data_IF_800058606211
#
_entry.id   IF_800058606211
#
_cell.length_a   1.000
_cell.length_b   1.000
_cell.length_c   1.000
_cell.angle_alpha   90.00
_cell.angle_beta   90.00
_cell.angle_gamma   90.00
#
_symmetry.space_group_name_H-M   'P 1'
#
loop_
_entity.id
_entity.type
_entity.pdbx_description
1 polymer ?
#
# COMPACT_ATOMS: atom_id res chain seq x y z
N UNK A 1 -29.73 4.68 -14.12
CA UNK A 1 -28.60 4.57 -14.71
C UNK A 1 -27.48 3.72 -14.38
N UNK A 2 -28.00 2.10 -15.49
CA UNK A 2 -27.88 1.16 -15.25
C UNK A 2 -26.82 0.44 -16.60
N UNK A 3 -26.14 1.42 -17.13
CA UNK A 3 -25.71 0.91 -18.70
C UNK A 3 -24.39 2.22 -19.21
N UNK A 4 -23.47 1.83 -17.78
CA UNK A 4 -22.30 2.94 -18.32
C UNK A 4 -20.67 1.88 -18.06
N UNK A 5 -21.21 -0.08 -17.80
CA UNK A 5 -19.81 -0.51 -16.98
C UNK A 5 -19.27 -1.50 -18.42
N UNK A 6 -19.60 -1.95 -19.29
CA UNK A 6 -19.42 -2.85 -20.44
C UNK A 6 -18.32 -2.33 -21.67
N UNK A 7 -17.62 -1.51 -21.76
CA UNK A 7 -17.26 -1.08 -22.87
C UNK A 7 -15.68 -0.43 -22.65
N UNK A 8 -14.97 -0.93 -21.85
CA UNK A 8 -13.64 -1.21 -21.75
C UNK A 8 -12.66 -2.16 -21.63
N UNK A 9 -13.20 -3.27 -21.90
CA UNK A 9 -12.43 -4.81 -21.77
C UNK A 9 -12.26 -5.44 -23.14
N UNK A 10 -11.87 -4.65 -24.39
CA UNK A 10 -11.49 -5.41 -25.72
C UNK A 10 -10.66 -4.59 -26.37
N UNK A 11 -9.48 -4.92 -25.94
CA UNK A 11 -8.23 -4.93 -27.33
C UNK A 11 -7.09 -6.10 -27.15
N UNK A 12 -7.54 -6.72 -27.78
CA UNK A 12 -6.72 -8.10 -28.62
C UNK A 12 -4.90 -8.15 -28.35
N UNK A 13 -5.04 -9.40 -28.37
CA UNK A 13 -3.22 -9.84 -27.84
C UNK A 13 -2.51 -10.03 -29.82
N UNK A 14 -1.42 -9.58 -29.27
CA UNK A 14 -0.03 -10.38 -30.32
C UNK A 14 0.67 -10.67 -29.23
N UNK A 15 1.08 -12.19 -29.77
CA UNK A 15 2.09 -13.11 -28.94
C UNK A 15 4.06 -12.14 -29.25
N UNK A 16 4.20 -12.22 -28.11
CA UNK A 16 5.83 -12.54 -28.30
C UNK A 16 6.64 -13.11 -27.09
N UNK A 17 7.66 -13.60 -27.32
CA UNK A 17 8.47 -14.28 -26.19
C UNK A 17 9.42 -14.12 -25.53
N UNK A 18 9.27 -15.00 -24.63
CA UNK A 18 9.18 -14.84 -22.58
C UNK A 18 11.05 -14.52 -22.65
N UNK A 19 11.10 -13.68 -21.90
CA UNK A 19 12.87 -13.83 -21.00
C UNK A 19 12.86 -13.43 -19.94
N UNK A 20 13.68 -14.08 -19.21
CA UNK A 20 13.00 -13.40 -17.68
C UNK A 20 13.42 -12.56 -16.89
N UNK A 21 12.47 -12.33 -15.84
CA UNK A 21 12.19 -11.12 -15.21
C UNK A 21 12.74 -11.24 -13.69
N UNK A 22 13.60 -10.41 -13.34
CA UNK A 22 13.38 -10.34 -11.64
C UNK A 22 12.39 -9.17 -11.14
N UNK A 23 11.68 -9.57 -10.49
CA UNK A 23 10.31 -8.77 -9.71
C UNK A 23 10.95 -7.44 -8.86
N UNK A 24 12.50 -7.25 -9.40
CA UNK A 24 13.35 -6.36 -8.65
C UNK A 24 13.80 -4.98 -9.88
N UNK A 25 13.34 -4.22 -10.49
CA UNK A 25 13.93 -3.48 -11.60
C UNK A 25 15.33 -3.69 -11.57
N UNK A 26 16.10 -4.00 -12.64
CA UNK A 26 17.24 -3.22 -12.79
C UNK A 26 18.42 -1.78 -12.23
N UNK A 27 16.88 -0.89 -12.24
CA UNK A 27 16.97 0.10 -11.47
C UNK A 27 18.13 0.26 -10.06
N UNK A 28 18.21 -0.73 -9.34
CA UNK A 28 18.44 -0.66 -8.08
C UNK A 28 20.02 -1.32 -7.98
N UNK A 29 20.71 -1.84 -8.20
CA UNK A 29 22.21 -2.42 -8.54
C UNK A 29 22.75 -1.33 -8.02
N UNK A 30 22.86 -1.52 -6.30
CA UNK A 30 23.66 -0.55 -5.73
C UNK A 30 25.33 -1.75 -5.30
N UNK A 31 26.29 -0.95 -5.13
CA UNK A 31 27.20 -1.84 -4.45
C UNK A 31 27.14 -1.85 -2.82
N UNK A 32 27.09 -2.99 -2.78
CA UNK A 32 26.82 -3.42 -0.85
C UNK A 32 28.39 -2.45 -0.19
N UNK A 33 27.99 -2.40 0.77
CA UNK A 33 29.39 -1.86 2.03
C UNK A 33 30.67 -2.93 1.97
N UNK A 34 29.66 -3.89 1.81
CA UNK A 34 31.05 -5.16 1.85
C UNK A 34 32.06 -5.21 0.43
N UNK A 35 31.19 -4.87 -0.67
CA UNK A 35 32.04 -5.18 -1.84
C UNK A 35 33.03 -3.62 -1.85
N UNK A 36 32.54 -2.33 -1.39
CA UNK A 36 32.92 -1.58 -1.65
C UNK A 36 34.24 -1.93 -0.42
N UNK A 37 34.39 -2.40 0.70
CA UNK A 37 35.51 -2.72 1.51
C UNK A 37 36.46 -3.53 1.09
N UNK A 38 36.25 -4.66 0.93
CA UNK A 38 36.62 -6.11 0.54
C UNK A 38 37.34 -6.30 -0.98
N UNK A 39 36.79 -5.26 -1.81
CA UNK A 39 37.12 -5.21 -3.01
C UNK A 39 37.01 -7.09 -4.11
N UNK A 40 36.27 -7.93 -3.76
CA UNK A 40 36.00 -9.07 -4.09
C UNK A 40 34.42 -9.11 -4.12
N UNK A 41 34.21 -9.66 -5.55
CA UNK A 41 32.52 -10.08 -6.06
C UNK A 41 32.75 -11.46 -4.91
N UNK A 42 31.59 -11.66 -4.18
CA UNK A 42 30.74 -12.51 -3.49
C UNK A 42 29.84 -12.71 -3.78
N UNK A 43 29.62 -14.38 -4.42
CA UNK A 43 27.90 -15.17 -4.72
C UNK A 43 27.39 -14.47 -3.01
N UNK A 44 26.79 -13.44 -3.08
CA UNK A 44 26.31 -13.29 -1.75
C UNK A 44 24.88 -13.94 -1.77
N UNK A 45 24.27 -14.69 -0.86
CA UNK A 45 23.30 -15.63 -1.21
C UNK A 45 22.20 -14.61 0.10
N UNK A 46 23.01 -13.33 0.59
CA UNK A 46 22.06 -12.37 1.14
C UNK A 46 22.14 -11.13 1.56
N UNK A 47 20.94 -10.20 1.49
CA UNK A 47 21.30 -9.11 0.95
C UNK A 47 20.71 -8.35 2.19
N UNK A 48 21.62 -7.27 2.63
CA UNK A 48 20.84 -6.94 3.88
C UNK A 48 21.15 -4.94 3.51
N UNK A 49 20.04 -4.20 3.82
CA UNK A 49 19.81 -2.96 3.48
C UNK A 49 19.23 -2.20 4.53
N UNK A 50 19.75 -1.13 4.79
CA UNK A 50 19.18 -0.22 5.79
C UNK A 50 18.87 1.16 5.11
N UNK A 51 17.35 0.76 5.46
CA UNK A 51 16.20 2.52 4.66
C UNK A 51 16.55 3.49 5.77
N UNK A 52 16.76 5.09 5.13
CA UNK A 52 16.50 5.77 5.53
C UNK A 52 15.90 6.88 4.96
N UNK A 53 14.96 7.98 5.41
CA UNK A 53 14.42 8.84 4.73
C UNK A 53 14.00 9.59 6.09
N UNK A 54 14.50 11.22 5.99
CA UNK A 54 14.29 12.40 6.70
C UNK A 54 13.76 13.72 6.26
N UNK A 55 13.71 14.21 6.22
CA UNK A 55 12.95 15.76 5.83
C UNK A 55 12.78 16.82 7.04
N UNK A 56 12.62 18.14 6.36
CA UNK A 56 12.37 19.30 6.72
C UNK A 56 11.21 19.42 6.34
N UNK A 57 10.31 19.72 7.14
CA UNK A 57 8.47 19.88 6.51
C UNK A 57 7.75 21.28 7.22
N UNK A 58 7.28 22.09 6.13
CA UNK A 58 5.89 22.89 6.32
C UNK A 58 4.85 22.33 6.42
N UNK A 59 4.00 22.65 7.38
CA UNK A 59 2.44 22.06 7.48
C UNK A 59 1.60 23.32 7.82
N UNK A 60 0.37 23.39 6.54
CA UNK A 60 -0.65 24.27 6.82
C UNK A 60 -1.58 23.70 6.78
N UNK A 61 -2.85 24.28 7.34
CA UNK A 61 -4.40 23.83 7.48
C UNK A 61 -5.14 24.87 6.94
N UNK A 62 -5.93 25.03 6.22
CA UNK A 62 -6.85 25.81 5.52
C UNK A 62 -6.17 27.00 4.76
N UNK A 63 -5.07 27.19 4.63
CA UNK A 63 -3.66 27.65 4.08
C UNK A 63 -3.26 28.68 4.84
N UNK A 64 -3.50 28.23 6.34
CA UNK A 64 -2.82 28.68 7.18
C UNK A 64 -1.41 28.10 7.48
N UNK A 65 -0.43 28.88 7.92
CA UNK A 65 1.07 27.87 8.48
C UNK A 65 0.57 27.73 9.94
N UNK A 66 0.94 26.36 10.25
CA UNK A 66 0.57 25.27 11.20
C UNK A 66 2.20 25.21 12.21
N UNK A 67 3.34 24.81 11.41
CA UNK A 67 4.41 24.32 12.08
C UNK A 67 5.30 24.13 11.23
N UNK A 68 6.90 24.39 11.62
CA UNK A 68 7.98 23.58 10.62
C UNK A 68 8.43 22.41 11.94
N UNK A 69 8.97 21.32 11.31
CA UNK A 69 9.52 20.44 11.84
C UNK A 69 10.74 19.74 10.89
N UNK A 70 11.70 18.80 11.62
CA UNK A 70 12.19 18.01 11.03
C UNK A 70 11.34 16.71 11.51
N UNK A 71 11.55 15.64 10.86
CA UNK A 71 11.41 14.68 11.17
C UNK A 71 11.82 13.57 10.15
N UNK A 72 12.30 12.44 10.91
CA UNK A 72 13.02 11.00 10.23
C UNK A 72 11.57 10.10 9.79
N UNK A 73 11.40 10.16 8.57
CA UNK A 73 10.11 9.24 8.35
C UNK A 73 10.20 7.86 8.37
N UNK A 74 11.58 7.67 7.48
CA UNK A 74 11.36 6.25 7.83
C UNK A 74 12.76 5.26 8.27
N UNK A 75 13.25 4.67 9.02
CA UNK A 75 14.84 4.16 9.41
C UNK A 75 14.35 2.32 9.52
N UNK A 76 14.27 1.88 8.43
CA UNK A 76 13.89 0.67 8.36
C UNK A 76 15.71 -0.58 7.63
N UNK A 77 15.06 -1.59 8.74
CA UNK A 77 16.23 -2.57 8.22
C UNK A 77 15.48 -3.81 7.35
N UNK A 78 16.04 -4.19 6.66
CA UNK A 78 15.45 -5.47 5.47
C UNK A 78 16.70 -6.20 5.15
N UNK A 79 16.38 -7.50 5.25
CA UNK A 79 17.07 -8.70 5.04
C UNK A 79 16.31 -9.72 4.07
N UNK A 80 17.11 -10.22 2.91
CA UNK A 80 16.89 -10.96 1.84
C UNK A 80 17.52 -12.01 2.00
N UNK A 81 17.40 -12.94 1.85
CA UNK A 81 18.06 -14.34 1.67
C UNK A 81 17.58 -15.51 0.65
N UNK A 82 18.80 -16.29 0.44
CA UNK A 82 18.05 -17.77 -0.44
C UNK A 82 18.93 -18.75 0.78
N UNK A 83 18.36 -19.86 1.25
CA UNK A 83 19.04 -20.73 1.97
C UNK A 83 19.30 -21.95 1.06
N UNK A 84 19.13 -21.89 0.01
CA UNK A 84 19.21 -23.21 -1.13
C UNK A 84 18.10 -22.52 -2.24
N UNK A 85 18.40 -23.37 -3.49
CA UNK A 85 17.49 -23.09 -4.65
C UNK A 85 16.56 -23.04 -4.61
N UNK A 86 15.61 -23.44 -3.33
CA UNK A 86 13.97 -23.77 -3.30
C UNK A 86 13.41 -22.78 -1.88
N UNK A 87 14.35 -22.38 -0.80
CA UNK A 87 13.81 -22.10 0.28
C UNK A 87 14.72 -20.86 0.55
N UNK A 88 13.51 -19.42 0.22
CA UNK A 88 14.32 -18.12 0.56
C UNK A 88 13.58 -17.91 1.72
N UNK A 89 13.83 -16.39 2.51
CA UNK A 89 13.38 -15.88 3.44
C UNK A 89 13.53 -14.14 3.62
N UNK A 90 12.46 -13.47 3.59
CA UNK A 90 12.54 -12.26 4.14
C UNK A 90 12.25 -11.34 5.40
N UNK A 91 12.98 -10.71 5.81
CA UNK A 91 12.58 -9.79 7.02
C UNK A 91 12.93 -8.90 6.66
N UNK A 92 11.95 -7.88 7.26
CA UNK A 92 11.77 -6.68 7.35
C UNK A 92 11.04 -5.72 8.37
N UNK A 93 11.87 -4.77 9.01
CA UNK A 93 11.43 -4.36 10.38
C UNK A 93 11.64 -2.32 10.31
N UNK A 94 10.69 -1.96 10.34
CA UNK A 94 10.45 -0.57 10.52
C UNK A 94 10.96 0.04 11.71
N UNK A 95 11.67 0.99 11.73
CA UNK A 95 12.23 1.05 13.55
C UNK A 95 11.48 2.03 14.12
N UNK A 96 10.69 2.97 13.33
CA UNK A 96 9.97 4.37 13.44
C UNK A 96 8.44 3.96 13.91
N UNK A 97 8.05 2.85 13.47
CA UNK A 97 6.63 1.99 13.95
C UNK A 97 6.33 2.17 15.26
N UNK A 98 5.25 2.66 15.96
CA UNK A 98 4.60 2.26 16.76
C UNK A 98 4.47 0.44 17.09
N UNK A 99 4.93 0.51 18.30
CA UNK A 99 4.75 -1.27 18.55
C UNK A 99 3.23 -1.65 19.05
N UNK A 100 2.27 -2.17 18.80
CA UNK A 100 1.22 -2.42 19.54
C UNK A 100 1.93 -4.15 19.49
N UNK A 101 1.96 -4.24 21.25
CA UNK A 101 1.80 -6.07 21.64
C UNK A 101 0.81 -6.85 21.82
N UNK A 102 -0.96 -6.05 20.91
CA UNK A 102 -1.56 -6.99 20.85
C UNK A 102 -2.01 -7.73 19.96
N UNK A 103 -1.20 -7.65 18.70
CA UNK A 103 -1.17 -8.09 17.50
C UNK A 103 -1.97 -9.52 17.67
N UNK A 104 -3.29 -9.34 16.78
CA UNK A 104 -3.47 -11.06 16.41
C UNK A 104 -2.19 -12.14 16.17
N UNK A 105 -1.18 -11.59 15.64
CA UNK A 105 -0.41 -12.06 14.61
C UNK A 105 0.73 -12.69 16.04
N UNK A 106 0.59 -11.71 17.12
CA UNK A 106 1.39 -11.95 18.39
C UNK A 106 3.02 -11.24 17.89
N UNK A 107 2.98 -10.16 16.86
CA UNK A 107 4.49 -9.99 16.09
C UNK A 107 4.13 -8.48 16.21
N UNK A 108 5.00 -7.39 16.63
CA UNK A 108 5.07 -5.94 16.47
C UNK A 108 4.34 -5.39 15.11
N UNK A 109 3.74 -4.35 15.18
CA UNK A 109 3.37 -3.94 13.52
C UNK A 109 4.51 -3.34 12.89
N UNK A 110 5.52 -3.05 13.74
CA UNK A 110 6.96 -2.85 13.07
C UNK A 110 7.57 -3.81 12.41
N UNK A 111 7.35 -5.17 12.60
CA UNK A 111 8.12 -5.84 11.22
C UNK A 111 6.93 -5.87 10.21
N UNK A 112 7.06 -5.91 8.84
CA UNK A 112 6.75 -5.47 7.96
C UNK A 112 6.51 -7.01 7.20
N UNK A 113 7.82 -7.63 7.11
CA UNK A 113 7.93 -9.04 6.50
C UNK A 113 8.66 -9.71 7.38
N UNK A 114 8.17 -10.81 7.70
CA UNK A 114 8.58 -11.77 8.47
C UNK A 114 8.03 -13.46 7.54
N UNK A 115 8.68 -13.99 6.58
CA UNK A 115 8.09 -15.47 5.90
C UNK A 115 9.43 -15.83 5.42
N UNK A 116 8.95 -17.48 5.20
CA UNK A 116 9.42 -18.20 4.29
C UNK A 116 8.94 -18.54 3.32
N UNK A 117 9.63 -18.67 1.67
CA UNK A 117 8.95 -19.11 0.59
C UNK A 117 9.80 -20.34 0.20
N UNK A 118 9.21 -21.30 -0.45
CA UNK A 118 9.26 -22.46 -0.96
C UNK A 118 8.99 -22.36 -2.19
N UNK A 119 9.60 -22.68 -3.27
CA UNK A 119 9.62 -22.74 -4.34
C UNK A 119 9.78 -23.85 -5.56
N UNK A 120 9.18 -24.11 -6.13
CA UNK A 120 9.68 -25.44 -6.55
C UNK A 120 8.90 -25.20 -8.19
N UNK A 121 9.50 -25.85 -9.17
CA UNK A 121 8.95 -25.28 -10.70
C UNK A 121 7.74 -24.55 -10.92
N UNK A 122 6.40 -23.94 -10.82
CA UNK A 122 5.69 -23.57 -11.06
C UNK A 122 4.86 -22.21 -9.80
N UNK A 123 5.21 -23.62 -8.51
CA UNK A 123 4.13 -23.63 -7.40
C UNK A 123 5.37 -22.82 -6.56
N UNK A 124 4.82 -21.84 -5.59
CA UNK A 124 5.65 -21.27 -4.40
C UNK A 124 4.84 -21.48 -3.31
N UNK A 125 4.97 -21.62 -2.07
CA UNK A 125 4.00 -21.49 -0.76
C UNK A 125 5.46 -20.22 0.12
N UNK A 126 4.43 -19.61 0.27
CA UNK A 126 4.69 -18.33 1.69
C UNK A 126 4.05 -18.44 2.94
N UNK A 127 4.64 -18.65 3.63
CA UNK A 127 4.37 -18.72 5.24
C UNK A 127 5.05 -17.98 5.87
N UNK A 128 3.92 -17.43 6.83
CA UNK A 128 4.92 -15.97 7.95
C UNK A 128 3.57 -14.82 7.68
N UNK A 129 4.52 -13.31 7.97
CA UNK A 129 4.07 -12.01 7.70
C UNK A 129 4.64 -11.46 6.70
N UNK A 130 3.14 -10.93 6.05
CA UNK A 130 3.62 -10.85 4.38
C UNK A 130 2.71 -10.24 3.59
N UNK A 131 2.89 -9.63 3.02
CA UNK A 131 1.89 -8.33 2.00
C UNK A 131 0.86 -9.20 1.63
N UNK A 132 -0.49 -8.55 2.11
CA UNK A 132 -1.84 -8.59 1.86
C UNK A 132 -1.75 -8.69 0.35
N UNK A 133 -2.29 -9.71 -0.61
CA UNK A 133 -1.92 -9.45 -2.04
C UNK A 133 -3.64 -8.58 -2.62
N UNK A 134 -3.89 -7.34 -1.80
CA UNK A 134 -5.05 -6.69 -1.88
C UNK A 134 -5.06 -5.82 -2.71
N UNK A 135 -3.79 -5.11 -3.07
CA UNK A 135 -3.59 -3.52 -3.11
C UNK A 135 -3.63 -3.45 -4.53
N UNK A 136 -3.66 -2.27 -4.97
CA UNK A 136 -3.37 -2.15 -6.50
C UNK A 136 -1.70 -1.65 -6.48
N UNK A 137 -1.18 -0.88 -7.29
CA UNK A 137 0.29 -0.80 -7.90
C UNK A 137 0.69 0.03 -6.50
N UNK A 138 0.18 1.09 -5.98
CA UNK A 138 0.53 1.85 -4.99
C UNK A 138 1.23 1.11 -3.64
N UNK A 139 0.28 0.07 -3.27
CA UNK A 139 0.34 -0.94 -2.12
C UNK A 139 1.90 -1.57 -2.68
N UNK A 140 1.46 -2.38 -3.84
CA UNK A 140 3.22 -2.99 -3.97
C UNK A 140 4.35 -2.40 -3.97
N UNK A 141 4.37 -1.18 -4.18
CA UNK A 141 5.73 -0.19 -4.46
C UNK A 141 6.14 -0.45 -3.16
N UNK A 142 7.49 -0.01 -3.05
CA UNK A 142 8.74 -0.46 -1.50
C UNK A 142 7.98 0.96 -1.43
N UNK A 143 7.44 0.84 -0.37
CA UNK A 143 6.97 2.41 0.50
C UNK A 143 8.21 3.25 0.94
N UNK A 144 9.36 3.12 0.61
CA UNK A 144 10.36 3.92 0.56
C UNK A 144 10.09 5.17 -0.41
N UNK A 145 9.44 4.55 -1.28
CA UNK A 145 9.11 5.50 -2.82
C UNK A 145 8.42 6.21 -2.49
N UNK A 146 7.37 6.11 -1.83
CA UNK A 146 5.76 6.68 -1.58
C UNK A 146 5.95 7.52 -0.56
N UNK A 147 5.56 9.33 -1.01
CA UNK A 147 5.94 9.92 0.02
C UNK A 147 4.55 10.65 0.93
N UNK A 148 3.49 10.04 0.23
CA UNK A 148 2.57 10.17 0.80
C UNK A 148 1.43 9.20 -0.15
N UNK A 149 1.12 8.54 0.94
CA UNK A 149 -0.28 7.36 0.15
C UNK A 149 -1.71 8.22 0.38
N UNK A 150 -2.62 7.46 -0.56
CA UNK A 150 -3.74 7.60 -0.61
C UNK A 150 -4.59 7.11 0.73
N UNK A 151 -5.94 7.32 1.09
CA UNK A 151 -6.79 7.44 2.61
C UNK A 151 -6.78 5.64 2.99
N UNK A 152 -6.95 5.24 1.34
CA UNK A 152 -7.34 3.47 1.12
C UNK A 152 -5.63 2.94 1.71
N UNK A 153 -4.94 3.32 1.39
CA UNK A 153 -3.49 2.32 1.85
C UNK A 153 -3.12 2.90 2.99
N UNK A 154 -3.47 3.66 3.48
CA UNK A 154 -2.79 4.75 4.94
C UNK A 154 -3.95 3.56 5.95
N UNK A 155 -5.48 3.49 5.35
CA UNK A 155 -6.00 2.75 6.82
C UNK A 155 -6.34 1.63 6.57
N UNK A 156 -5.73 1.03 5.46
CA UNK A 156 -5.54 -0.49 5.31
C UNK A 156 -4.14 -1.50 6.32
N UNK A 157 -4.15 -2.45 6.94
CA UNK A 157 -2.80 -3.12 7.17
C UNK A 157 -3.09 -4.24 6.49
N UNK A 158 -1.79 -3.80 5.60
CA UNK A 158 -1.46 -4.57 4.26
C UNK A 158 -0.36 -5.47 4.50
N UNK A 159 0.17 -5.52 5.77
CA UNK A 159 1.12 -6.59 6.20
C UNK A 159 1.02 -7.82 7.33
N UNK A 160 0.25 -9.17 7.18
CA UNK A 160 -0.52 -9.88 7.81
C UNK A 160 0.08 -10.75 7.63
N UNK A 161 0.36 -12.00 8.98
CA UNK A 161 0.76 -12.99 8.75
C UNK A 161 -0.56 -14.23 8.17
N UNK A 162 -0.20 -15.11 7.19
CA UNK A 162 -0.86 -16.02 6.47
C UNK A 162 0.21 -16.67 5.97
N UNK A 163 -0.63 -17.57 4.91
CA UNK A 163 0.04 -18.49 3.99
C UNK A 163 -0.63 -18.46 2.63
N UNK A 164 0.31 -17.89 1.66
CA UNK A 164 0.17 -18.12 0.51
C UNK A 164 0.65 -19.20 -0.63
N UNK A 165 -0.33 -19.45 -1.78
CA UNK A 165 -0.05 -19.91 -2.73
C UNK A 165 0.23 -19.79 -3.88
N UNK A 166 1.20 -19.51 -4.87
CA UNK A 166 1.64 -18.44 -6.21
C UNK A 166 1.52 -20.00 -6.96
N UNK A 167 1.35 -19.80 -8.31
CA UNK A 167 1.11 -20.29 -9.25
C UNK A 167 1.42 -19.86 -10.77
N UNK A 168 2.38 -19.89 -11.61
CA UNK A 168 3.06 -19.15 -12.22
C UNK A 168 2.98 -19.94 -13.98
N UNK A 169 1.52 -19.50 -14.27
CA UNK A 169 1.22 -20.09 -15.59
C UNK A 169 2.37 -20.14 -16.51
N UNK A 170 2.91 -19.07 -16.64
CA UNK A 170 4.23 -18.42 -17.48
C UNK A 170 5.46 -17.86 -16.90
N UNK A 171 6.17 -17.21 -17.34
CA UNK A 171 7.14 -16.16 -16.85
C UNK A 171 6.38 -14.59 -16.92
N UNK A 172 5.19 -14.58 -17.42
CA UNK A 172 4.43 -13.09 -17.27
C UNK A 172 3.55 -13.47 -16.78
N UNK A 173 2.93 -14.39 -16.25
CA UNK A 173 1.34 -14.43 -15.73
C UNK A 173 1.44 -15.17 -14.54
N UNK A 174 0.71 -15.03 -13.61
CA UNK A 174 0.53 -15.93 -12.06
C UNK A 174 -0.34 -15.58 -11.05
N UNK A 175 -1.24 -16.80 -10.63
CA UNK A 175 -2.10 -16.32 -9.55
C UNK A 175 -1.42 -16.72 -8.04
N UNK A 176 -2.10 -15.64 -7.41
CA UNK A 176 -2.08 -15.61 -5.66
C UNK A 176 -3.50 -16.36 -5.40
N UNK A 177 -3.38 -17.20 -4.22
CA UNK A 177 -4.29 -17.86 -3.47
C UNK A 177 -3.95 -17.04 -1.74
N UNK A 178 -4.47 -16.80 -1.38
CA UNK A 178 -3.71 -15.96 0.38
C UNK A 178 -4.78 -15.92 0.94
N UNK A 179 -4.75 -17.04 2.43
CA UNK A 179 -5.29 -16.79 3.52
C UNK A 179 -4.18 -16.01 4.41
N UNK A 180 -4.71 -14.59 5.14
CA UNK A 180 -3.85 -14.20 6.43
C UNK A 180 -5.31 -13.66 7.09
N UNK A 181 -4.82 -13.11 8.44
CA UNK A 181 -5.09 -12.76 9.75
C UNK A 181 -5.98 -11.09 8.73
N UNK A 182 -7.22 -11.49 9.30
CA UNK A 182 -7.52 -10.43 9.57
C UNK A 182 -7.88 -9.32 10.42
N UNK A 183 -7.00 -8.15 10.68
CA UNK A 183 -6.81 -7.14 12.26
C UNK A 183 -8.27 -7.46 12.44
N UNK A 184 -8.54 -8.10 13.53
CA UNK A 184 -9.80 -8.19 14.41
C UNK A 184 -9.92 -6.97 14.95
N UNK A 185 -11.67 -7.27 14.44
CA UNK A 185 -12.48 -5.25 15.25
C UNK A 185 -13.00 -5.41 16.34
N UNK A 186 -11.76 -6.49 16.96
CA UNK A 186 -12.10 -6.43 18.58
C UNK A 186 -10.87 -5.78 18.71
N UNK A 187 -9.84 -5.65 18.20
CA UNK A 187 -8.34 -4.65 18.65
C UNK A 187 -8.55 -3.63 18.45
N UNK A 188 -8.54 -2.69 20.01
CA UNK A 188 -8.98 -1.43 20.45
C UNK A 188 -7.91 -0.43 19.49
N UNK A 189 -6.64 -1.01 18.91
CA UNK A 189 -6.04 -0.04 17.71
C UNK A 189 -6.77 -0.41 16.64
N UNK A 190 -7.55 -1.10 16.48
CA UNK A 190 -8.47 -0.98 14.96
C UNK A 190 -9.62 -0.37 15.01
N UNK A 191 -10.09 -0.25 16.12
CA UNK A 191 -11.81 0.32 16.18
C UNK A 191 -11.44 1.01 17.67
N UNK A 192 -11.28 2.65 17.67
CA UNK A 192 -11.48 3.41 18.05
C UNK A 192 -12.89 3.24 19.61
N UNK A 193 -13.75 3.52 18.85
CA UNK A 193 -14.96 2.81 19.50
C UNK A 193 -15.72 1.12 20.12
N UNK A 194 -14.71 0.29 19.41
CA UNK A 194 -15.16 -1.25 19.32
C UNK A 194 -15.71 -1.54 18.60
N UNK A 195 -16.59 -2.70 18.89
CA UNK A 195 -17.35 -3.32 17.79
C UNK A 195 -18.71 -2.69 17.87
N UNK A 196 -19.39 -2.82 17.00
CA UNK A 196 -21.05 -1.91 17.15
C UNK A 196 -21.70 -2.45 18.12
N UNK A 197 -22.51 -2.08 18.34
CA UNK A 197 -23.58 -2.92 19.61
C UNK A 197 -24.55 -3.83 19.18
N UNK A 198 -24.29 -5.24 19.73
CA UNK A 198 -24.88 -6.60 19.30
C UNK A 198 -24.10 -6.99 18.16
N UNK A 199 -23.20 -6.89 17.60
CA UNK A 199 -21.94 -7.65 17.12
C UNK A 199 -21.11 -8.14 18.03
N UNK A 200 -20.55 -9.34 17.71
CA UNK A 200 -20.23 -10.60 18.35
C UNK A 200 -18.57 -10.61 17.47
N UNK A 201 -17.21 -10.67 18.36
CA UNK A 201 -16.34 -10.86 17.81
C UNK A 201 -16.36 -12.23 16.94
N UNK A 202 -15.34 -11.68 15.46
CA UNK A 202 -15.60 -13.24 14.20
C UNK A 202 -14.62 -14.23 15.62
N UNK A 203 -14.77 -15.45 15.15
CA UNK A 203 -14.04 -16.55 15.52
C UNK A 203 -12.71 -17.27 14.71
N UNK A 204 -13.02 -16.51 13.41
CA UNK A 204 -11.90 -16.97 12.28
C UNK A 204 -11.71 -15.98 11.73
N UNK A 205 -11.13 -14.65 11.88
CA UNK A 205 -11.14 -13.21 11.34
C UNK A 205 -9.62 -13.61 10.14
N UNK A 206 -9.80 -14.49 8.91
CA UNK A 206 -9.21 -14.63 8.06
C UNK A 206 -9.60 -13.61 6.95
N UNK A 207 -8.83 -12.85 5.99
CA UNK A 207 -8.74 -12.60 4.59
C UNK A 207 -8.29 -13.68 3.85
N UNK A 208 -9.29 -13.77 3.02
CA UNK A 208 -8.87 -14.98 1.98
C UNK A 208 -9.17 -14.24 0.62
N UNK A 209 -8.13 -14.13 -0.14
CA UNK A 209 -7.70 -13.38 -1.20
C UNK A 209 -7.40 -14.13 -2.37
N UNK A 210 -7.75 -13.60 -3.96
CA UNK A 210 -7.56 -14.06 -5.04
C UNK A 210 -6.70 -13.14 -5.90
N UNK A 211 -5.93 -13.14 -6.29
CA UNK A 211 -4.89 -12.07 -6.99
C UNK A 211 -4.22 -12.72 -7.94
N UNK A 212 -4.52 -11.90 -9.89
CA UNK A 212 -4.22 -11.96 -10.84
C UNK A 212 -3.04 -10.93 -11.27
N UNK A 213 -1.99 -11.48 -11.59
CA UNK A 213 -1.10 -10.86 -12.18
C UNK A 213 -0.29 -11.18 -13.60
N UNK A 214 -0.46 -10.01 -14.23
CA UNK A 214 -0.17 -10.25 -16.00
C UNK A 214 0.76 -9.03 -16.39
N UNK A 215 1.74 -9.32 -16.88
CA UNK A 215 2.88 -8.55 -17.88
C UNK A 215 2.55 -8.68 -19.28
N UNK A 216 2.59 -7.84 -19.91
CA UNK A 216 2.15 -7.51 -21.64
C UNK A 216 3.17 -6.60 -22.18
N UNK A 217 3.45 -6.57 -23.43
CA UNK A 217 4.36 -5.81 -24.41
C UNK A 217 5.48 -5.30 -23.91
N UNK A 218 6.46 -6.77 -24.40
CA UNK A 218 7.96 -7.15 -23.33
C UNK A 218 7.63 -6.03 -22.11
N UNK A 219 6.75 -6.45 -21.38
CA UNK A 219 6.83 -5.92 -19.65
C UNK A 219 6.75 -4.62 -19.56
N UNK A 220 6.24 -3.76 -20.71
CA UNK A 220 5.36 -2.50 -20.49
C UNK A 220 4.62 -2.23 -19.82
N UNK A 221 3.65 -3.18 -19.77
CA UNK A 221 2.02 -3.39 -19.00
C UNK A 221 2.39 -4.21 -18.39
N UNK A 222 1.83 -3.82 -16.61
CA UNK A 222 2.11 -4.54 -15.44
C UNK A 222 0.61 -4.42 -15.03
N UNK A 223 -0.76 -5.53 -14.98
CA UNK A 223 -1.80 -5.71 -14.35
C UNK A 223 -1.67 -6.57 -13.14
N UNK A 224 -2.27 -6.02 -12.27
CA UNK A 224 -2.60 -6.81 -11.00
C UNK A 224 -4.18 -6.72 -10.31
N UNK A 225 -5.54 -7.72 -10.33
CA UNK A 225 -6.00 -7.29 -10.05
C UNK A 225 -6.74 -8.57 -9.11
N UNK A 226 -7.26 -8.29 -7.81
CA UNK A 226 -7.53 -8.86 -6.89
C UNK A 226 -9.02 -9.04 -6.58
N UNK A 227 -9.51 -10.11 -5.95
CA UNK A 227 -11.02 -10.05 -5.46
C UNK A 227 -10.69 -10.86 -3.82
N UNK A 228 -11.10 -10.09 -2.75
CA UNK A 228 -11.22 -10.87 -1.31
C UNK A 228 -12.07 -10.25 -0.41
N UNK A 229 -12.25 -11.87 0.73
CA UNK A 229 -13.48 -11.35 1.04
C UNK A 229 -13.08 -11.92 2.73
N UNK A 230 -13.18 -11.10 3.98
CA UNK A 230 -12.97 -11.71 5.16
C UNK A 230 -14.06 -11.18 6.70
N UNK A 231 -13.90 -12.13 7.46
CA UNK A 231 -14.96 -11.74 8.36
C UNK A 231 -14.68 -10.50 9.53
N UNK A 232 -15.04 -9.66 9.31
CA UNK A 232 -14.88 -8.69 10.20
C UNK A 232 -15.62 -8.98 11.69
N UNK A 233 -16.82 -9.08 11.83
CA UNK A 233 -17.22 -9.98 12.88
C UNK A 233 -17.90 -10.77 12.62
N UNK A 234 -18.67 -11.73 14.10
CA UNK A 234 -19.71 -12.63 14.01
C UNK A 234 -20.54 -12.42 12.71
N UNK A 235 -20.67 -13.72 11.58
CA UNK A 235 -21.49 -13.32 10.61
C UNK A 235 -21.45 -11.94 9.65
N UNK A 236 -20.31 -10.98 9.55
CA UNK A 236 -19.92 -9.67 9.28
C UNK A 236 -18.81 -10.07 8.26
N UNK A 237 -18.74 -9.59 7.27
CA UNK A 237 -17.90 -9.60 6.43
C UNK A 237 -17.24 -8.21 5.67
N UNK A 238 -16.12 -8.35 5.08
CA UNK A 238 -15.40 -7.42 4.26
C UNK A 238 -15.17 -7.98 3.03
N UNK A 239 -15.59 -6.92 1.69
CA UNK A 239 -15.16 -7.67 1.07
C UNK A 239 -14.11 -6.13 0.04
N UNK A 240 -13.22 -6.65 -0.75
CA UNK A 240 -12.40 -5.86 -1.20
C UNK A 240 -12.35 -5.99 -2.35
N UNK A 241 -12.21 -5.18 -3.36
CA UNK A 241 -12.12 -5.36 -5.11
C UNK A 241 -10.85 -4.71 -5.78
N UNK A 242 -9.55 -4.62 -6.37
CA UNK A 242 -8.61 -3.91 -6.74
C UNK A 242 -8.14 -3.98 -8.02
N UNK A 243 -7.43 -2.98 -8.33
CA UNK A 243 -7.32 -3.00 -9.99
C UNK A 243 -6.20 -2.36 -9.69
N UNK A 244 -4.60 -2.53 -9.91
CA UNK A 244 -3.47 -2.07 -10.25
C UNK A 244 -3.46 -2.10 -12.13
N UNK A 245 -2.84 -1.03 -12.76
CA UNK A 245 -2.68 -0.83 -14.13
C UNK A 245 -1.32 -0.35 -14.61
N UNK A 246 0.02 -0.74 -14.18
CA UNK A 246 1.09 -0.23 -14.85
C UNK A 246 1.58 -0.12 -16.33
N UNK A 247 1.96 1.00 -16.57
CA UNK A 247 3.06 1.18 -17.53
C UNK A 247 4.18 1.66 -17.58
N UNK A 248 5.13 0.67 -17.86
CA UNK A 248 6.81 1.25 -17.40
C UNK A 248 7.68 0.85 -18.50
N UNK A 249 8.02 2.27 -19.22
CA UNK A 249 9.20 2.05 -20.75
C UNK A 249 9.64 3.22 -20.65
N UNK A 250 10.88 2.98 -21.08
CA UNK A 250 11.95 3.84 -20.85
C UNK A 250 11.79 4.88 -19.67
N UNK A 251 11.69 6.28 -19.80
CA UNK A 251 11.61 7.34 -18.63
C UNK A 251 10.59 6.96 -17.74
N UNK A 252 9.29 6.85 -18.36
CA UNK A 252 8.33 6.81 -17.64
C UNK A 252 7.66 5.45 -17.23
N UNK A 253 6.98 6.13 -16.09
CA UNK A 253 6.45 5.22 -15.23
C UNK A 253 5.15 5.78 -14.70
N UNK A 254 3.79 4.95 -15.24
CA UNK A 254 2.78 5.49 -15.00
C UNK A 254 1.75 4.38 -14.36
N UNK A 255 1.39 4.74 -13.65
CA UNK A 255 -0.18 3.66 -12.87
C UNK A 255 -1.57 4.22 -12.71
N UNK A 256 -2.56 3.30 -12.81
CA UNK A 256 -4.21 3.58 -12.36
C UNK A 256 -4.65 2.64 -11.35
N UNK A 257 -4.87 3.06 -10.38
CA UNK A 257 -5.38 1.96 -9.17
C UNK A 257 -6.71 2.11 -9.02
N UNK A 258 -7.96 1.23 -8.88
CA UNK A 258 -8.98 1.29 -8.71
C UNK A 258 -9.03 0.32 -7.63
N UNK A 259 -9.56 0.85 -6.50
CA UNK A 259 -9.71 0.15 -5.25
C UNK A 259 -10.53 0.23 -4.59
N UNK A 260 -11.55 -0.67 -4.30
CA UNK A 260 -13.51 -1.01 -3.55
C UNK A 260 -13.00 -1.26 -2.69
N UNK A 261 -14.01 -1.25 -1.81
CA UNK A 261 -14.03 -1.74 0.09
C UNK A 261 -15.50 -1.44 0.20
N UNK A 262 -15.87 -2.71 0.88
CA UNK A 262 -17.86 -2.48 1.22
C UNK A 262 -17.43 -3.52 2.91
N UNK A 263 -17.93 -2.96 3.78
CA UNK A 263 -17.07 -4.09 4.86
C UNK A 263 -18.55 -3.54 6.14
N UNK A 264 -19.13 -4.44 6.63
CA UNK A 264 -20.46 -4.22 8.10
C UNK A 264 -19.78 -3.51 8.58
N UNK A 265 -18.31 -3.46 8.84
CA UNK A 265 -18.21 -2.85 10.65
C UNK A 265 -16.99 -1.65 9.70
N UNK A 266 -17.03 -0.39 9.86
CA UNK A 266 -16.45 0.93 9.30
C UNK A 266 -14.93 0.36 9.76
N UNK A 267 -14.00 -0.77 9.34
CA UNK A 267 -12.45 -0.94 9.51
C UNK A 267 -11.51 0.47 9.38
N UNK A 268 -12.02 1.13 8.48
CA UNK A 268 -10.95 2.38 7.65
C UNK A 268 -11.31 3.54 8.77
N UNK A 269 -12.75 3.55 9.76
CA UNK A 269 -13.32 4.80 10.81
C UNK A 269 -12.94 5.73 9.77
N UNK A 270 -12.58 6.10 8.68
CA UNK A 270 -13.34 7.22 8.22
C UNK A 270 -14.74 7.66 8.18
N UNK A 271 -16.09 6.40 7.91
CA UNK A 271 -17.23 7.45 8.46
C UNK A 271 -17.60 7.73 9.39
N UNK A 272 -16.53 7.01 10.87
CA UNK A 272 -16.60 6.54 11.84
C UNK A 272 -16.65 7.67 12.65
N UNK A 273 -14.87 8.36 12.16
CA UNK A 273 -14.55 9.57 12.56
C UNK A 273 -15.66 11.18 12.30
N UNK A 274 -16.50 11.15 11.43
CA UNK A 274 -16.93 12.61 11.09
C UNK A 274 -18.50 11.95 11.89
N UNK A 275 -18.63 11.38 13.27
CA UNK A 275 -19.57 11.43 14.19
C UNK A 275 -18.87 12.40 15.26
N UNK A 276 -19.14 14.06 15.06
CA UNK A 276 -18.60 14.78 15.85
C UNK A 276 -19.54 14.98 16.99
N UNK A 277 -20.90 14.78 16.93
CA UNK A 277 -21.95 15.04 17.90
C UNK A 277 -22.66 14.06 18.78
N UNK A 278 -22.61 12.98 18.02
CA UNK A 278 -23.34 12.20 18.62
C UNK A 278 -22.16 11.60 19.82
N UNK A 279 -22.77 10.40 20.60
CA UNK A 279 -22.27 9.21 21.09
C UNK A 279 -21.15 8.70 20.19
N UNK A 280 -20.06 8.46 21.02
CA UNK A 280 -19.03 7.80 19.88
C UNK A 280 -19.56 5.85 19.80
N UNK A 281 -19.41 5.79 18.86
CA UNK A 281 -19.71 4.61 18.19
C UNK A 281 -19.42 4.43 16.67
N UNK A 282 -19.01 2.91 16.60
CA UNK A 282 -18.19 2.37 14.80
C UNK A 282 -19.44 2.42 14.22
N UNK A 283 -19.28 2.96 12.93
CA UNK A 283 -20.20 2.97 11.88
C UNK A 283 -20.15 1.57 11.57
N UNK A 284 -21.34 1.42 10.86
CA UNK A 284 -21.43 0.57 10.33
C UNK A 284 -21.82 0.07 8.71
N UNK A 285 -21.62 -1.01 7.72
CA UNK A 285 -22.44 -1.24 5.91
C UNK A 285 -21.27 0.17 5.41
N UNK A 286 -20.42 0.00 5.67
CA UNK A 286 -19.36 1.19 5.10
C UNK A 286 -19.16 0.65 3.88
N UNK A 287 -18.99 1.92 2.56
CA UNK A 287 -18.08 1.54 1.11
C UNK A 287 -17.46 2.36 0.83
N UNK A 288 -16.06 2.16 0.40
CA UNK A 288 -15.21 3.19 -0.20
C UNK A 288 -14.64 2.69 -1.21
N UNK A 289 -14.14 3.90 -2.64
CA UNK A 289 -14.34 3.67 -3.66
C UNK A 289 -13.18 4.91 -4.20
N UNK A 290 -11.45 4.56 -4.43
CA UNK A 290 -10.61 5.27 -4.39
C UNK A 290 -9.86 4.77 -5.63
N UNK A 291 -9.62 6.23 -6.34
CA UNK A 291 -9.33 6.11 -7.88
C UNK A 291 -7.15 6.73 -7.84
N UNK A 292 -6.04 5.90 -7.84
CA UNK A 292 -5.04 6.71 -7.87
C UNK A 292 -4.41 7.24 -8.76
N UNK A 293 -4.04 8.45 -9.41
CA UNK A 293 -3.03 8.07 -10.83
C UNK A 293 -1.69 8.49 -10.53
N UNK A 294 -0.80 7.92 -11.14
CA UNK A 294 0.79 8.48 -10.92
C UNK A 294 1.70 8.98 -12.28
N UNK A 295 2.08 9.91 -12.47
CA UNK A 295 2.74 9.85 -13.54
C UNK A 295 4.08 10.31 -13.72
N UNK A 296 5.28 9.33 -13.26
CA UNK A 296 6.73 9.53 -13.25
C UNK A 296 7.65 9.81 -14.38
N UNK A 297 8.50 10.85 -14.31
CA UNK A 297 9.59 10.92 -15.83
C UNK A 297 10.89 11.14 -15.25
N UNK A 298 11.25 10.65 -15.91
CA UNK A 298 12.98 10.62 -15.61
C UNK A 298 13.78 11.31 -16.82
N UNK A 299 13.56 12.53 -16.53
CA UNK A 299 15.06 13.32 -17.63
C UNK A 299 15.80 13.10 -17.78
N UNK A 300 16.59 12.43 -16.99
CA UNK A 300 18.09 11.96 -16.96
C UNK A 300 18.39 10.93 -16.18
N UNK A 301 19.59 10.76 -15.71
CA UNK A 301 20.40 9.48 -15.00
C UNK A 301 19.95 10.30 -13.53
N UNK A 302 20.38 11.67 -13.00
CA UNK A 302 20.18 12.49 -12.36
C UNK A 302 18.68 12.92 -11.66
N UNK A 303 17.33 13.30 -12.40
CA UNK A 303 16.70 14.18 -12.13
C UNK A 303 15.45 12.95 -12.96
N UNK A 304 14.51 13.15 -11.55
CA UNK A 304 13.39 12.69 -11.47
C UNK A 304 12.01 13.29 -11.52
N UNK A 305 10.90 13.48 -11.51
CA UNK A 305 10.21 13.87 -11.23
C UNK A 305 8.77 13.49 -11.64
N UNK A 306 7.57 13.36 -10.38
CA UNK A 306 6.04 12.49 -10.90
C UNK A 306 5.54 13.55 -9.75
N UNK A 307 4.21 13.71 -10.78
CA UNK A 307 3.14 13.94 -10.17
C UNK A 307 1.95 12.73 -9.82
N UNK A 308 1.30 12.62 -8.52
CA UNK A 308 0.49 12.20 -7.78
C UNK A 308 -0.98 12.37 -7.75
N UNK A 309 -2.07 11.38 -7.84
CA UNK A 309 -3.36 12.29 -7.31
C UNK A 309 -3.94 10.98 -6.91
N UNK A 310 -5.03 10.98 -6.30
CA UNK A 310 -5.96 9.92 -5.68
C UNK A 310 -7.49 11.05 -5.29
N UNK A 311 -8.35 10.16 -5.86
CA UNK A 311 -10.41 10.78 -5.57
C UNK A 311 -10.66 9.78 -4.80
N UNK A 312 -11.13 9.79 -3.93
CA UNK A 312 -11.79 8.81 -2.87
C UNK A 312 -12.92 9.29 -2.44
N UNK A 313 -13.97 8.27 -2.54
CA UNK A 313 -15.68 8.28 -2.22
C UNK A 313 -15.81 7.65 -0.86
N UNK A 314 -16.45 8.24 0.55
CA UNK A 314 -16.71 7.48 1.36
C UNK A 314 -18.46 7.19 1.73
N UNK A 315 -18.61 6.31 1.86
CA UNK A 315 -20.18 6.00 2.18
C UNK A 315 -20.77 5.16 3.34
N UNK A 316 -22.21 4.90 3.42
CA UNK A 316 -22.88 4.00 4.12
C UNK A 316 -24.10 3.33 3.06
N UNK A 317 -23.77 2.01 3.01
CA UNK A 317 -24.64 1.34 1.74
C UNK A 317 -25.95 1.06 2.56
N UNK A 318 -26.13 1.11 4.12
CA UNK A 318 -27.48 0.86 4.39
C UNK A 318 -27.45 1.41 6.33
N UNK A 319 -28.32 2.22 6.31
CA UNK A 319 -28.59 3.09 7.11
C UNK A 319 -28.46 1.96 8.63
N UNK A 320 -27.83 2.77 9.80
CA UNK A 320 -27.38 2.24 10.96
C UNK A 320 -27.40 3.35 12.35
N UNK A 321 -27.68 2.95 13.03
CA UNK A 321 -28.23 4.28 14.28
C UNK A 321 -28.19 5.51 13.46
N UNK A 322 -27.01 6.84 14.10
CA UNK A 322 -27.40 7.72 13.51
C UNK A 322 -26.65 7.88 12.45
N UNK A 323 -26.24 7.06 11.63
CA UNK A 323 -25.34 7.03 10.39
C UNK A 323 -26.81 6.80 8.95
N UNK A 324 -27.36 7.40 7.99
CA UNK A 324 -27.73 7.37 7.38
C UNK A 324 -27.60 6.92 6.13
N UNK A 325 -28.18 6.28 5.24
CA UNK A 325 -27.73 5.80 3.69
C UNK A 325 -27.43 6.68 2.82
N UNK A 326 -26.18 6.65 2.40
CA UNK A 326 -26.06 7.65 1.40
C UNK A 326 -24.20 8.02 1.31
N UNK A 327 -24.01 9.06 0.48
CA UNK A 327 -22.80 9.40 0.61
C UNK A 327 -21.96 10.44 1.84
N UNK A 328 -21.04 10.24 2.29
CA UNK A 328 -20.55 11.13 3.40
C UNK A 328 -19.30 12.06 3.14
N UNK A 329 -18.49 11.29 2.48
CA UNK A 329 -17.48 12.69 2.22
C UNK A 329 -16.52 12.08 0.67
N UNK A 330 -16.27 13.39 0.13
CA UNK A 330 -15.14 13.15 -1.14
C UNK A 330 -14.12 13.60 -0.49
N UNK A 331 -12.96 13.13 -1.02
CA UNK A 331 -11.30 13.05 -0.57
C UNK A 331 -10.53 13.14 -1.65
N UNK A 332 -10.02 14.33 -1.86
CA UNK A 332 -8.67 14.46 -2.79
C UNK A 332 -7.10 14.78 -2.16
N UNK A 333 -6.29 13.99 -2.86
CA UNK A 333 -4.99 14.09 -2.81
C UNK A 333 -3.99 14.03 -3.87
N UNK A 334 -3.54 15.70 -4.21
CA UNK A 334 -2.79 16.13 -5.22
C UNK A 334 -0.80 16.28 -4.78
N UNK A 335 -0.44 15.57 -5.18
CA UNK A 335 1.26 15.51 -5.09
C UNK A 335 2.32 15.72 -6.05
N UNK A 336 3.03 16.48 -6.18
CA UNK A 336 4.17 16.62 -6.63
C UNK A 336 5.53 16.48 -5.99
N UNK A 337 6.59 15.14 -6.82
CA UNK A 337 7.85 15.45 -6.50
C UNK A 337 8.75 15.86 -7.09
N UNK A 338 10.04 16.45 -6.80
CA UNK A 338 11.28 16.11 -8.07
C UNK A 338 12.26 15.88 -6.73
N UNK A 339 13.02 14.72 -7.74
CA UNK A 339 14.12 13.99 -6.97
C UNK A 339 15.17 14.42 -7.92
N UNK A 340 16.50 14.55 -6.85
CA UNK A 340 17.99 14.46 -7.43
C UNK A 340 18.81 13.54 -7.16
N UNK A 341 19.55 12.99 -7.92
CA UNK A 341 20.53 11.59 -7.39
C UNK A 341 21.67 12.11 -7.62
N UNK A 342 22.32 12.91 -6.96
CA UNK A 342 23.79 13.70 -6.52
C UNK A 342 25.07 12.64 -7.35
N UNK A 343 25.02 11.05 -7.02
CA UNK A 343 25.59 10.81 -6.91
C UNK A 343 25.10 9.19 -8.20
N UNK A 344 25.83 9.33 -9.47
CA UNK A 344 25.89 8.94 -10.40
C UNK A 344 26.13 7.01 -10.53
N UNK A 345 27.02 6.93 -9.13
CA UNK A 345 27.63 5.63 -9.07
C UNK A 345 26.53 4.91 -7.91
N UNK A 346 26.11 5.98 -7.06
CA UNK A 346 25.03 5.27 -6.14
C UNK A 346 23.47 5.70 -6.39
N UNK A 347 23.19 5.11 -6.45
CA UNK A 347 21.10 5.35 -6.84
C UNK A 347 20.56 5.25 -5.51
N UNK A 348 21.05 4.63 -4.49
CA UNK A 348 20.85 4.15 -3.45
C UNK A 348 19.99 6.09 -3.13
N UNK A 349 21.13 6.85 -2.78
CA UNK A 349 20.89 8.02 -2.08
C UNK A 349 20.61 9.27 -3.23
N UNK A 350 19.39 10.14 -2.98
CA UNK A 350 18.81 11.46 -3.44
C UNK A 350 18.22 12.10 -2.15
N UNK A 351 18.14 13.80 -2.69
CA UNK A 351 17.77 14.31 -2.66
C UNK A 351 16.16 14.28 -3.00
N UNK A 352 15.32 14.92 -2.21
CA UNK A 352 13.43 14.95 -3.15
C UNK A 352 13.17 16.68 -2.20
N UNK A 353 12.78 16.94 -3.49
CA UNK A 353 11.40 18.32 -2.66
C UNK A 353 9.96 17.53 -3.05
N UNK A 354 8.96 17.88 -2.18
CA UNK A 354 7.61 16.97 -2.76
C UNK A 354 6.86 18.61 -1.59
N UNK A 355 5.45 18.25 -2.54
CA UNK A 355 4.47 18.77 -1.76
C UNK A 355 3.19 17.94 -2.14
N UNK A 356 2.72 18.54 -0.95
CA UNK A 356 1.09 17.43 -0.85
C UNK A 356 -0.07 18.23 -0.24
N UNK A 357 -1.24 17.90 -1.30
CA UNK A 357 -2.56 18.95 -0.86
C UNK A 357 -3.46 17.96 -0.85
N UNK A 358 -4.46 17.71 0.29
CA UNK A 358 -5.57 17.11 0.68
C UNK A 358 -6.55 17.75 0.73
N UNK A 359 -7.66 17.60 0.23
CA UNK A 359 -8.55 18.55 0.21
C UNK A 359 -10.00 17.74 0.55
N UNK A 360 -10.89 17.98 0.76
CA UNK A 360 -12.11 17.36 1.95
C UNK A 360 -13.89 18.04 1.11
N UNK A 361 -14.64 17.17 0.71
CA UNK A 361 -15.83 17.84 0.80
C UNK A 361 -16.69 16.87 1.71
N UNK A 362 -16.95 17.81 2.56
CA UNK A 362 -18.45 16.86 3.22
C UNK A 362 -19.78 16.91 2.56
N UNK A 363 -20.58 15.92 2.62
CA UNK A 363 -21.69 16.00 2.15
C UNK A 363 -23.03 16.15 2.99
N UNK A 364 -24.31 16.24 2.83
CA UNK A 364 -25.43 16.37 3.46
C UNK A 364 -25.20 15.76 4.81
N UNK A 365 -25.11 14.31 4.91
CA UNK A 365 -25.04 13.53 6.02
C UNK A 365 -23.45 13.33 6.75
N UNK A 366 -22.70 13.82 6.33
CA UNK A 366 -21.97 13.95 7.45
C UNK A 366 -21.93 15.69 7.90
N UNK A 367 -22.34 16.13 7.55
CA UNK A 367 -22.79 18.05 7.61
C UNK A 367 -23.89 17.50 9.05
N UNK A 368 -24.84 16.98 8.82
CA UNK A 368 -25.72 16.40 9.89
C UNK A 368 -25.03 15.61 11.23
N UNK A 369 -24.07 15.46 10.81
CA UNK A 369 -22.93 14.56 12.22
C UNK A 369 -22.79 15.51 12.87
N UNK A 370 -21.98 17.00 11.87
CA UNK A 370 -21.29 18.12 12.82
C UNK A 370 -20.18 18.04 12.08
N UNK A 371 -20.08 16.98 11.14
CA UNK A 371 -18.37 16.79 10.74
C UNK A 371 -17.85 18.21 10.16
N UNK A 372 -16.51 18.08 10.68
CA UNK A 372 -15.88 19.09 9.95
C UNK A 372 -14.39 18.77 9.75
N UNK A 373 -14.10 18.69 8.66
CA UNK A 373 -12.04 18.33 7.95
C UNK A 373 -11.97 19.50 7.25
N UNK A 374 -10.61 19.82 7.79
CA UNK A 374 -9.48 20.81 7.43
C UNK A 374 -9.14 20.01 5.92
N UNK A 375 -9.08 21.08 5.22
CA UNK A 375 -7.94 20.96 4.16
C UNK A 375 -6.36 20.95 4.72
N UNK A 376 -5.46 20.12 4.04
CA UNK A 376 -4.16 20.06 4.58
C UNK A 376 -3.10 20.23 3.47
N UNK A 377 -1.89 21.15 3.75
CA UNK A 377 -0.74 20.85 2.79
C UNK A 377 0.21 20.71 3.55
N UNK A 378 1.66 19.87 2.81
CA UNK A 378 2.72 19.65 3.46
C UNK A 378 3.80 20.08 2.10
N UNK A 379 4.50 20.70 2.63
CA UNK A 379 5.93 21.14 1.68
C UNK A 379 6.97 20.76 2.24
N UNK A 380 7.59 19.73 1.90
CA UNK A 380 8.63 18.80 2.37
C UNK A 380 10.44 19.25 1.49
N UNK A 381 11.42 18.86 2.26
CA UNK A 381 12.97 18.58 1.39
C UNK A 381 13.16 18.02 2.20
N UNK A 382 13.92 16.46 1.50
CA UNK A 382 14.57 15.57 2.33
C UNK A 382 15.53 15.05 1.56
N UNK A 383 16.24 13.78 2.47
CA UNK A 383 17.09 13.02 1.91
C UNK A 383 16.18 11.54 2.12
N UNK A 384 16.80 11.05 1.49
CA UNK A 384 16.57 9.63 0.97
C UNK A 384 18.15 8.51 0.92
N UNK A 385 17.91 7.49 1.70
CA UNK A 385 19.32 6.51 1.42
C UNK A 385 18.69 5.18 1.75
N UNK A 386 19.22 4.28 1.05
CA UNK A 386 19.16 3.01 0.83
C UNK A 386 20.44 2.39 0.79
N UNK A 387 20.69 2.05 2.44
CA UNK A 387 22.23 1.38 2.66
C UNK A 387 22.47 0.36 1.80
N UNK A 388 23.17 -0.88 1.36
CA UNK A 388 23.36 -2.23 0.83
C UNK A 388 24.44 -2.43 1.94
N UNK A 389 24.21 -2.82 3.21
CA UNK A 389 25.01 -3.43 4.01
C UNK A 389 25.96 -4.63 3.43
N UNK A 390 25.30 -5.58 2.45
CA UNK A 390 26.02 -6.90 2.29
C UNK A 390 24.98 -7.23 1.17
#
# INVERSE_FOLDING_TARGET
MKRLFCTLLVLLPLGIQAQNIPLITERDSVTTIYERIIDKPKEVKSHINLEFVSSANAYFTNNNYDEFSFKTNRVRLEILGQLNDQLSYHFRQSFNRYHNPNAVANLPSSIEYAYMKWKKDKFEIIGGKQFVALSGYEGYVNGIKVREFSEFNNNIEIFQTGLSGVYNFSETQFVILQAANLRAAQDADVLKYGLPQGFAPAKAPILSTASWHGMFADKAIYLMYSASVGQVAEGKNIYYLTCGNVYEKGPILAYLDVLYSRSAVDIQQRVTFLNAAGAPQTAQNTEYLTFIANFDYQFNPKLNAYIKGAYERAGVYEANGVFAEGHYMTSWNAQACVECFPFTVDKGFKVFAHYVYKGHQLAENASALNAVMPHTQRASIGVQYIIPVL
#
